data_IF_652713597139
#
_entry.id   IF_652713597139
#
_cell.length_a   1.000
_cell.length_b   1.000
_cell.length_c   1.000
_cell.angle_alpha   90.00
_cell.angle_beta   90.00
_cell.angle_gamma   90.00
#
_symmetry.space_group_name_H-M   'P 1'
#
loop_
_entity.id
_entity.type
_entity.pdbx_description
1 polymer ?
#
# COMPACT_ATOMS: atom_id res chain seq x y z
N UNK A 1 37.87 -66.07 -18.22
CA UNK A 1 36.79 -66.16 -17.22
C UNK A 1 36.89 -65.84 -15.62
N UNK A 2 36.76 -64.38 -15.21
CA UNK A 2 36.93 -64.34 -14.00
C UNK A 2 36.84 -65.32 -12.79
N UNK A 3 38.15 -65.76 -12.30
CA UNK A 3 38.16 -67.16 -11.61
C UNK A 3 36.66 -66.85 -9.95
N UNK A 4 36.09 -67.87 -9.82
CA UNK A 4 35.09 -67.88 -9.13
C UNK A 4 35.35 -66.86 -7.93
N UNK A 5 36.96 -67.14 -7.54
CA UNK A 5 37.51 -67.44 -6.09
C UNK A 5 37.84 -65.84 -5.57
N UNK A 6 38.20 -65.21 -7.07
CA UNK A 6 38.55 -63.30 -7.41
C UNK A 6 37.06 -62.54 -6.71
N UNK A 7 35.90 -63.08 -7.37
CA UNK A 7 34.88 -62.49 -6.24
C UNK A 7 34.40 -62.86 -5.20
N UNK A 8 34.46 -63.88 -5.02
CA UNK A 8 34.27 -64.38 -3.12
C UNK A 8 35.87 -63.45 -2.51
N UNK A 9 36.29 -63.19 -2.48
CA UNK A 9 37.26 -62.70 -1.65
C UNK A 9 36.92 -60.69 -1.98
N UNK A 10 36.47 -60.26 -2.82
CA UNK A 10 36.03 -59.06 -3.37
C UNK A 10 34.67 -58.73 -2.33
N UNK A 11 33.83 -59.83 -2.42
CA UNK A 11 32.38 -59.45 -1.47
C UNK A 11 32.81 -59.65 -0.08
N UNK A 12 34.15 -60.61 0.23
CA UNK A 12 34.13 -61.16 1.61
C UNK A 12 35.30 -59.47 2.40
N UNK A 13 35.59 -58.94 1.21
CA UNK A 13 36.57 -57.61 1.72
C UNK A 13 35.19 -56.51 2.44
N UNK A 14 34.29 -56.37 1.11
CA UNK A 14 33.04 -55.44 1.06
C UNK A 14 32.43 -55.52 2.59
N UNK A 15 32.02 -56.52 2.96
CA UNK A 15 31.58 -57.38 4.16
C UNK A 15 32.04 -56.80 5.23
N UNK A 16 33.52 -57.34 5.60
CA UNK A 16 34.39 -57.00 6.57
C UNK A 16 34.15 -55.21 6.45
N UNK A 17 34.19 -54.57 5.63
CA UNK A 17 34.33 -53.23 5.41
C UNK A 17 33.18 -52.79 6.31
N UNK A 18 32.40 -52.84 5.78
CA UNK A 18 30.42 -52.78 6.48
C UNK A 18 30.60 -52.98 7.96
N UNK A 19 30.45 -54.17 8.44
CA UNK A 19 30.79 -54.40 9.58
C UNK A 19 31.91 -53.80 10.85
N UNK A 20 32.74 -53.38 9.90
CA UNK A 20 33.92 -52.26 10.76
C UNK A 20 33.43 -50.86 10.74
N UNK A 21 32.22 -50.56 9.50
CA UNK A 21 31.36 -49.30 10.21
C UNK A 21 30.54 -49.27 10.90
N UNK A 22 29.85 -50.49 10.49
CA UNK A 22 28.25 -50.60 11.77
C UNK A 22 28.82 -50.50 12.90
N UNK A 23 29.77 -51.51 13.62
CA UNK A 23 30.88 -50.74 14.68
C UNK A 23 30.71 -49.85 15.37
N UNK A 24 30.95 -48.81 14.53
CA UNK A 24 30.98 -47.34 15.04
C UNK A 24 29.79 -46.67 15.38
N UNK A 25 28.78 -47.65 15.02
CA UNK A 25 27.75 -46.55 15.78
C UNK A 25 26.52 -47.27 16.28
N UNK A 26 27.47 -47.61 17.85
CA UNK A 26 26.60 -47.94 18.81
C UNK A 26 26.69 -47.53 19.93
N UNK A 27 25.94 -46.62 21.24
CA UNK A 27 26.20 -45.75 22.26
C UNK A 27 27.15 -44.83 22.30
N UNK A 28 26.32 -43.62 21.99
CA UNK A 28 26.70 -42.71 23.27
C UNK A 28 25.35 -41.86 24.03
N UNK A 29 24.96 -43.06 25.14
CA UNK A 29 24.53 -42.25 25.94
C UNK A 29 25.44 -40.61 26.86
N UNK A 30 24.68 -39.81 26.85
CA UNK A 30 24.97 -39.31 28.10
C UNK A 30 24.11 -38.75 29.15
N UNK A 31 24.53 -40.00 30.33
CA UNK A 31 24.61 -39.34 31.51
C UNK A 31 24.47 -38.24 31.81
N UNK A 32 23.83 -37.29 32.72
CA UNK A 32 23.61 -36.29 34.23
C UNK A 32 24.47 -35.61 33.87
N UNK A 33 23.92 -34.47 33.43
CA UNK A 33 24.65 -32.82 33.69
C UNK A 33 23.82 -32.29 33.77
N UNK A 34 23.90 -31.60 35.23
CA UNK A 34 22.89 -30.79 36.16
C UNK A 34 21.83 -30.25 35.08
N UNK A 35 20.46 -29.81 35.92
CA UNK A 35 19.45 -28.87 35.52
C UNK A 35 19.65 -27.79 35.22
N UNK A 36 20.02 -27.18 34.19
CA UNK A 36 19.60 -25.95 34.18
C UNK A 36 19.21 -25.23 32.78
N UNK A 37 17.98 -24.68 32.79
CA UNK A 37 17.67 -24.44 30.78
C UNK A 37 16.71 -25.31 29.90
N UNK A 38 16.08 -25.97 30.19
CA UNK A 38 14.32 -26.52 29.52
C UNK A 38 14.28 -25.46 28.62
N UNK A 39 14.40 -25.19 27.55
CA UNK A 39 13.78 -23.90 26.82
C UNK A 39 12.38 -23.84 26.67
N UNK A 40 11.96 -23.18 27.89
CA UNK A 40 10.46 -22.97 27.91
C UNK A 40 9.47 -22.43 26.82
N UNK A 41 8.70 -23.20 26.28
CA UNK A 41 7.82 -22.68 25.14
C UNK A 41 7.25 -21.47 24.94
N UNK A 42 7.39 -20.95 23.92
CA UNK A 42 6.68 -19.26 23.95
C UNK A 42 5.39 -19.33 23.53
N UNK A 43 4.23 -19.44 23.53
CA UNK A 43 3.02 -19.54 22.39
C UNK A 43 2.74 -17.83 22.04
N UNK A 44 2.20 -17.60 21.09
CA UNK A 44 1.57 -16.24 20.60
C UNK A 44 0.05 -16.16 20.75
N UNK A 45 -0.53 -17.20 19.41
CA UNK A 45 -1.53 -17.92 19.48
C UNK A 45 -2.38 -19.03 19.80
N UNK A 46 -1.87 -19.74 20.62
CA UNK A 46 -1.78 -21.13 21.34
C UNK A 46 -1.82 -21.45 22.78
N UNK A 47 -2.68 -21.78 23.24
CA UNK A 47 -2.60 -22.25 25.18
C UNK A 47 -3.18 -23.75 24.96
N UNK A 48 -1.93 -24.54 25.20
CA UNK A 48 -1.89 -26.16 25.42
C UNK A 48 -2.50 -26.68 26.70
N UNK A 49 -3.46 -27.24 26.80
CA UNK A 49 -4.52 -28.06 27.59
C UNK A 49 -4.02 -29.22 28.84
N UNK A 50 -2.25 -29.20 28.17
CA UNK A 50 -1.95 -29.87 28.87
C UNK A 50 -1.05 -29.03 30.10
N UNK A 51 -0.41 -29.90 31.55
CA UNK A 51 0.04 -29.68 32.67
C UNK A 51 1.25 -29.81 32.67
N UNK A 52 2.04 -31.14 31.56
CA UNK A 52 3.36 -31.08 31.50
C UNK A 52 4.07 -30.50 30.88
N UNK A 53 3.56 -29.65 30.17
CA UNK A 53 4.66 -28.76 29.19
C UNK A 53 4.50 -27.05 30.22
N UNK A 54 5.71 -26.88 30.37
CA UNK A 54 5.89 -25.33 30.79
C UNK A 54 6.30 -24.10 29.57
N UNK A 55 5.07 -23.83 29.22
CA UNK A 55 4.72 -22.70 28.52
C UNK A 55 4.18 -21.15 28.75
N UNK A 56 5.19 -20.45 28.49
CA UNK A 56 4.64 -18.88 28.50
C UNK A 56 3.96 -18.15 27.08
N UNK A 57 2.85 -17.50 27.43
CA UNK A 57 2.09 -16.55 26.04
C UNK A 57 2.74 -14.89 26.33
N UNK A 58 3.24 -14.94 25.03
CA UNK A 58 3.55 -13.54 24.49
C UNK A 58 2.58 -12.50 24.78
N UNK A 59 2.97 -11.23 25.18
CA UNK A 59 2.48 -10.27 25.21
C UNK A 59 2.13 -9.92 23.97
N UNK A 60 1.03 -9.03 23.78
CA UNK A 60 0.87 -8.22 22.78
C UNK A 60 1.47 -7.02 22.16
N UNK A 61 1.99 -6.65 21.33
CA UNK A 61 3.30 -5.34 20.83
C UNK A 61 2.37 -4.20 20.94
N UNK A 62 2.55 -3.60 22.01
CA UNK A 62 1.65 -2.08 22.32
C UNK A 62 2.37 -1.67 20.90
N UNK A 63 2.02 -0.50 20.51
CA UNK A 63 2.50 0.54 19.40
C UNK A 63 3.31 1.38 20.63
N UNK A 64 3.84 2.21 20.03
CA UNK A 64 4.12 3.92 20.83
C UNK A 64 2.97 4.34 21.18
N UNK A 65 2.88 5.46 22.27
CA UNK A 65 2.14 6.58 22.13
C UNK A 65 2.54 7.58 20.81
N UNK A 66 1.36 7.73 20.10
CA UNK A 66 2.07 8.51 18.94
C UNK A 66 1.37 10.06 19.52
N UNK A 67 2.57 10.60 19.73
CA UNK A 67 2.40 12.36 19.86
C UNK A 67 1.06 13.14 19.25
N UNK A 68 0.15 13.55 18.97
CA UNK A 68 -0.65 14.36 18.17
C UNK A 68 -0.22 15.36 18.07
N UNK A 69 0.78 15.95 16.29
CA UNK A 69 1.09 16.93 16.40
C UNK A 69 0.84 18.12 16.60
N UNK A 70 1.56 18.89 17.59
CA UNK A 70 0.56 20.30 17.71
C UNK A 70 0.76 21.05 16.79
N UNK A 71 -0.45 21.47 16.61
CA UNK A 71 -0.93 22.37 15.03
C UNK A 71 -0.41 23.80 15.44
N UNK A 72 0.78 24.28 15.28
CA UNK A 72 0.91 25.83 15.13
C UNK A 72 0.23 25.98 13.95
N UNK A 73 -0.87 27.32 14.36
CA UNK A 73 -1.70 28.40 13.51
C UNK A 73 -1.20 28.63 12.36
N UNK A 74 -0.58 27.70 11.38
CA UNK A 74 -0.44 28.58 9.78
C UNK A 74 -1.61 29.21 9.74
N UNK A 75 -1.43 30.10 9.39
CA UNK A 75 -3.23 31.14 8.69
C UNK A 75 -3.70 30.21 7.61
N UNK A 76 -4.76 29.63 7.77
CA UNK A 76 -5.07 28.63 7.19
C UNK A 76 -6.30 29.87 6.15
N UNK A 77 -5.50 30.33 5.32
CA UNK A 77 -6.50 31.32 3.92
C UNK A 77 -6.40 30.06 2.79
N UNK A 78 -6.59 28.95 2.35
CA UNK A 78 -6.91 28.23 1.63
C UNK A 78 -8.21 28.40 2.54
N UNK A 79 -9.27 28.73 1.19
CA UNK A 79 -11.14 28.51 1.12
C UNK A 79 -10.33 26.96 1.37
N UNK A 80 -10.87 26.42 2.69
CA UNK A 80 -11.66 24.74 2.76
C UNK A 80 -12.35 24.62 1.81
N UNK A 81 -11.82 24.01 0.82
CA UNK A 81 -13.16 23.80 0.08
C UNK A 81 -14.39 22.67 0.95
N UNK A 82 -15.57 22.97 1.37
CA UNK A 82 -16.57 22.20 2.23
C UNK A 82 -16.76 20.83 1.12
N UNK A 83 -15.97 19.97 2.18
CA UNK A 83 -15.76 18.93 1.12
C UNK A 83 -17.54 18.06 1.68
N UNK A 84 -18.07 18.54 2.66
CA UNK A 84 -19.47 17.60 3.45
C UNK A 84 -20.37 17.76 2.96
N UNK A 85 -20.39 19.16 1.28
CA UNK A 85 -21.38 19.61 0.47
C UNK A 85 -20.91 19.26 -1.26
N UNK A 86 -20.26 18.17 -1.10
CA UNK A 86 -19.91 17.48 -2.62
C UNK A 86 -21.26 16.81 -3.06
N UNK A 87 -22.32 17.36 -2.72
CA UNK A 87 -23.74 17.20 -4.16
C UNK A 87 -23.28 17.01 -5.67
N UNK A 88 -23.47 15.56 -5.96
CA UNK A 88 -22.86 15.07 -6.94
C UNK A 88 -23.01 16.49 -8.36
N UNK A 89 -22.32 16.70 -8.89
CA UNK A 89 -22.24 18.36 -9.81
C UNK A 89 -23.27 17.79 -10.84
N UNK A 90 -23.52 18.46 -11.51
CA UNK A 90 -24.48 18.60 -12.43
C UNK A 90 -23.76 18.09 -13.73
N UNK A 91 -24.16 17.28 -14.43
CA UNK A 91 -23.48 17.05 -15.78
C UNK A 91 -23.04 17.61 -16.73
N UNK A 92 -23.18 18.77 -16.90
CA UNK A 92 -23.09 19.93 -17.81
C UNK A 92 -22.01 21.23 -16.60
N UNK A 93 -21.62 20.83 -15.45
CA UNK A 93 -20.91 21.96 -14.40
C UNK A 93 -19.14 22.17 -15.32
N UNK A 94 -18.82 21.32 -16.21
CA UNK A 94 -17.81 21.74 -16.49
C UNK A 94 -18.14 22.34 -18.05
N UNK A 95 -18.77 21.65 -18.79
CA UNK A 95 -18.82 22.84 -19.78
C UNK A 95 -19.67 24.14 -19.55
N UNK A 96 -20.06 24.24 -18.41
CA UNK A 96 -20.41 25.57 -18.61
C UNK A 96 -19.22 26.17 -17.94
N UNK A 97 -18.57 25.77 -16.85
CA UNK A 97 -17.37 26.35 -16.43
C UNK A 97 -16.40 26.40 -18.05
N UNK A 98 -16.19 25.82 -18.69
CA UNK A 98 -15.01 25.85 -20.27
C UNK A 98 -15.54 27.14 -20.89
N UNK A 99 -17.20 26.91 -21.22
CA UNK A 99 -17.57 27.93 -21.67
C UNK A 99 -17.66 29.07 -21.78
N UNK A 100 -17.85 29.42 -20.42
CA UNK A 100 -18.39 30.68 -19.32
C UNK A 100 -17.09 31.88 -20.00
N UNK A 101 -15.87 31.24 -19.94
CA UNK A 101 -14.43 32.38 -20.49
C UNK A 101 -14.76 32.78 -22.33
N UNK A 102 -15.21 31.88 -22.83
CA UNK A 102 -15.77 32.18 -24.58
C UNK A 102 -16.82 32.85 -24.53
N UNK A 103 -17.94 32.52 -24.02
CA UNK A 103 -19.49 33.58 -23.96
C UNK A 103 -19.09 35.15 -23.37
N UNK A 104 -18.36 35.10 -22.53
CA UNK A 104 -18.29 36.21 -21.78
C UNK A 104 -17.09 37.17 -23.03
N UNK A 105 -16.01 36.56 -23.35
CA UNK A 105 -15.38 37.07 -24.54
C UNK A 105 -16.31 37.55 -25.76
N UNK A 106 -16.88 36.80 -26.28
CA UNK A 106 -18.32 36.95 -27.31
C UNK A 106 -19.34 37.91 -27.20
N UNK A 107 -19.77 37.86 -25.89
CA UNK A 107 -20.73 38.47 -25.43
C UNK A 107 -20.52 40.46 -25.03
N UNK A 108 -18.68 40.36 -24.87
CA UNK A 108 -18.31 41.76 -25.01
C UNK A 108 -18.53 42.10 -26.19
N UNK A 109 -17.91 41.55 -27.47
CA UNK A 109 -17.99 42.08 -28.64
C UNK A 109 -19.32 42.09 -29.30
N UNK A 110 -20.34 41.07 -28.98
CA UNK A 110 -21.68 41.41 -29.26
C UNK A 110 -22.47 42.86 -28.62
N UNK A 111 -22.11 42.85 -27.81
CA UNK A 111 -22.67 44.79 -27.08
C UNK A 111 -22.25 45.46 -27.43
N UNK A 112 -20.57 45.10 -27.94
CA UNK A 112 -19.57 46.66 -28.81
C UNK A 112 -20.53 47.20 -30.12
N UNK A 113 -20.86 46.05 -30.71
CA UNK A 113 -21.29 45.87 -31.84
C UNK A 113 -22.61 45.97 -32.45
N UNK A 114 -23.39 46.13 -31.57
CA UNK A 114 -24.99 46.75 -30.92
C UNK A 114 -25.08 48.02 -30.89
N UNK A 115 -24.02 48.40 -30.02
CA UNK A 115 -23.98 50.15 -29.48
C UNK A 115 -23.16 50.51 -31.08
N UNK A 116 -22.11 50.02 -31.49
CA UNK A 116 -21.88 50.24 -32.58
C UNK A 116 -22.94 50.75 -33.79
N UNK A 117 -23.97 49.74 -33.62
CA UNK A 117 -24.87 49.72 -35.09
C UNK A 117 -26.12 50.57 -34.78
N UNK A 118 -26.31 50.87 -33.18
CA UNK A 118 -27.28 51.95 -32.48
C UNK A 118 -26.53 53.26 -33.26
N UNK A 119 -25.53 53.30 -32.96
CA UNK A 119 -24.90 54.89 -33.46
C UNK A 119 -24.83 55.42 -34.60
N UNK A 120 -25.06 54.14 -35.50
CA UNK A 120 -24.71 54.32 -36.84
C UNK A 120 -26.57 54.64 -37.56
N UNK A 121 -27.24 53.91 -36.78
CA UNK A 121 -29.05 54.26 -37.05
C UNK A 121 -29.29 55.65 -36.33
N UNK A 122 -28.64 55.98 -35.34
CA UNK A 122 -28.89 56.97 -35.18
C UNK A 122 -28.60 58.28 -36.14
N UNK A 123 -27.23 58.27 -36.56
CA UNK A 123 -26.54 59.10 -37.34
C UNK A 123 -26.92 59.12 -38.57
N UNK A 124 -27.65 58.32 -39.15
CA UNK A 124 -28.15 58.06 -40.46
C UNK A 124 -30.08 58.80 -40.61
N UNK A 125 -30.08 58.62 -39.46
CA UNK A 125 -31.60 59.16 -39.01
C UNK A 125 -31.48 60.76 -38.52
N UNK A 126 -30.67 61.27 -38.34
CA UNK A 126 -30.19 62.63 -38.29
C UNK A 126 -29.92 63.20 -39.39
N UNK A 127 -29.20 62.46 -40.33
CA UNK A 127 -29.02 63.07 -41.84
C UNK A 127 -29.67 62.91 -42.69
N UNK A 128 -30.81 61.88 -42.87
CA UNK A 128 -32.08 62.14 -43.19
C UNK A 128 -33.12 63.35 -42.95
N UNK A 129 -32.83 63.44 -41.38
CA UNK A 129 -33.97 65.13 -41.22
C UNK A 129 -33.16 65.83 -41.13
N UNK A 130 -31.56 66.11 -41.69
CA UNK A 130 -31.13 67.11 -42.04
C UNK A 130 -31.34 67.38 -43.44
N UNK A 131 -31.69 66.54 -44.37
CA UNK A 131 -31.67 66.57 -46.07
C UNK A 131 -33.15 66.76 -46.43
N UNK A 132 -34.16 66.45 -45.58
CA UNK A 132 -35.54 67.03 -45.90
C UNK A 132 -36.15 68.28 -45.64
#
# INVERSE_FOLDING_TARGET
MEDAQARKERLRALKAAAESAGAQHEREEPGTAAVEDVPVLKFRNYAPTSKKIEHTKVDPAHPPPVEEPVLEPEATNEPEQDLLTVAPKKANWDLRRDLSKKLAKLERRTQRAMIQLMQEQERAKLDQDTED
#
